data_IF_214906113054
#
_entry.id   IF_214906113054
#
_cell.length_a   1.000
_cell.length_b   1.000
_cell.length_c   1.000
_cell.angle_alpha   90.00
_cell.angle_beta   90.00
_cell.angle_gamma   90.00
#
_symmetry.space_group_name_H-M   'P 1'
#
loop_
_entity.id
_entity.type
_entity.pdbx_description
1 polymer ?
#
# COMPACT_ATOMS: atom_id res chain seq x y z
N UNK A 1 17.50 -4.36 23.03
CA UNK A 1 16.80 -4.19 21.48
C UNK A 1 16.37 -3.09 21.39
N UNK A 2 16.04 -1.99 20.18
CA UNK A 2 15.63 -1.22 20.37
C UNK A 2 14.90 -1.24 18.66
N UNK A 3 13.59 -1.65 18.54
CA UNK A 3 12.46 -1.61 17.00
C UNK A 3 12.15 -0.39 16.73
N UNK A 4 12.61 0.09 16.03
CA UNK A 4 12.66 1.21 15.17
C UNK A 4 11.85 0.92 13.70
N UNK A 5 10.22 0.63 13.75
CA UNK A 5 9.27 0.42 12.11
C UNK A 5 8.69 1.98 11.64
N UNK A 6 9.19 2.14 10.59
CA UNK A 6 8.71 3.48 9.93
C UNK A 6 7.92 2.65 8.30
N UNK A 7 6.72 3.29 8.71
CA UNK A 7 5.85 2.92 7.29
C UNK A 7 4.67 4.19 7.04
N UNK A 8 4.89 4.24 5.76
CA UNK A 8 4.59 5.37 4.70
C UNK A 8 3.93 4.55 3.42
N UNK A 9 2.45 5.49 3.22
CA UNK A 9 1.54 4.80 2.35
C UNK A 9 1.24 5.85 1.36
N UNK A 10 0.72 5.34 0.27
CA UNK A 10 0.54 6.67 -0.52
C UNK A 10 -0.32 6.03 -1.51
N UNK A 11 -1.82 6.72 -1.68
CA UNK A 11 -2.84 6.01 -2.26
C UNK A 11 -3.74 6.99 -3.32
N UNK A 12 -3.90 6.87 -4.43
CA UNK A 12 -4.28 7.36 -5.52
C UNK A 12 -5.54 6.58 -6.21
N UNK A 13 -6.43 7.20 -6.80
CA UNK A 13 -7.05 6.59 -7.49
C UNK A 13 -7.97 7.05 -8.58
N UNK A 14 -8.32 6.79 -9.28
CA UNK A 14 -9.38 7.68 -10.52
C UNK A 14 -10.86 7.19 -10.66
N UNK A 15 -12.24 8.02 -10.91
CA UNK A 15 -13.66 6.93 -10.84
C UNK A 15 -13.73 7.60 -11.66
N UNK A 16 -14.66 6.57 -12.74
CA UNK A 16 -15.56 7.32 -14.18
C UNK A 16 -16.85 6.74 -13.36
N UNK A 17 -18.01 7.53 -13.93
CA UNK A 17 -19.40 7.05 -14.16
C UNK A 17 -19.69 8.20 -15.17
N UNK A 18 -20.71 6.85 -16.15
CA UNK A 18 -21.09 7.22 -16.94
C UNK A 18 -22.35 6.66 -16.95
N UNK A 19 -24.05 6.77 -16.88
CA UNK A 19 -25.19 6.10 -17.08
C UNK A 19 -25.12 4.81 -16.17
N UNK A 20 -25.28 3.84 -17.24
CA UNK A 20 -25.04 2.48 -16.40
C UNK A 20 -23.62 2.01 -16.15
N UNK A 21 -22.38 2.76 -17.00
CA UNK A 21 -21.16 2.09 -16.88
C UNK A 21 -20.24 3.40 -15.77
N UNK A 22 -19.52 1.95 -14.87
CA UNK A 22 -18.48 2.57 -13.77
C UNK A 22 -17.26 1.93 -14.04
N UNK A 23 -15.94 3.16 -13.61
CA UNK A 23 -14.72 2.35 -13.92
C UNK A 23 -13.91 2.63 -12.84
N UNK A 24 -13.53 2.16 -11.93
CA UNK A 24 -12.28 2.86 -11.15
C UNK A 24 -11.20 1.98 -11.23
N UNK A 25 -9.62 3.06 -10.97
CA UNK A 25 -8.60 2.34 -10.69
C UNK A 25 -7.59 3.26 -9.86
N UNK A 26 -7.67 2.28 -9.18
CA UNK A 26 -7.02 2.49 -7.65
C UNK A 26 -5.72 1.97 -7.70
N UNK A 27 -4.30 2.58 -7.11
CA UNK A 27 -2.87 2.55 -6.95
C UNK A 27 -2.49 2.49 -5.88
N UNK A 28 -2.27 1.54 -4.89
CA UNK A 28 -1.44 1.86 -3.65
C UNK A 28 -0.04 1.59 -3.48
N UNK A 29 0.90 2.60 -3.08
CA UNK A 29 2.22 2.15 -2.66
C UNK A 29 2.05 2.37 -0.99
N UNK A 30 3.11 1.14 -0.42
CA UNK A 30 3.28 1.29 0.80
C UNK A 30 5.02 0.84 1.41
N UNK A 31 5.56 1.78 1.86
CA UNK A 31 6.99 0.71 2.49
C UNK A 31 7.41 1.22 3.66
N UNK A 32 7.38 -0.15 4.42
CA UNK A 32 8.14 -0.61 5.30
C UNK A 32 9.40 -0.37 5.87
N UNK A 33 9.80 0.24 6.57
CA UNK A 33 10.94 0.31 6.91
C UNK A 33 11.28 0.07 8.64
N UNK A 34 11.78 -1.36 8.78
CA UNK A 34 12.09 -2.09 10.42
C UNK A 34 13.48 -1.79 10.28
N UNK A 35 13.91 -1.34 11.92
CA UNK A 35 15.51 -0.86 12.21
C UNK A 35 15.38 -1.80 13.27
N UNK A 36 16.02 -3.20 13.36
CA UNK A 36 16.37 -3.98 14.84
C UNK A 36 17.79 -3.60 14.43
N UNK A 37 18.60 -2.77 15.90
CA UNK A 37 19.80 -2.57 16.07
C UNK A 37 19.70 -3.15 17.59
N UNK A 38 20.95 -3.93 17.95
CA UNK A 38 21.32 -3.71 18.95
C UNK A 38 21.84 -2.16 19.69
N UNK A 39 21.54 -2.51 20.82
CA UNK A 39 21.93 -1.09 21.74
C UNK A 39 23.47 -0.64 21.70
N UNK A 40 24.01 -2.10 21.30
CA UNK A 40 25.70 -2.17 22.00
C UNK A 40 26.61 -1.41 20.93
N UNK A 41 26.34 -0.94 19.51
CA UNK A 41 26.72 -0.88 18.45
C UNK A 41 26.54 -0.28 17.65
N UNK A 42 25.42 0.85 17.71
CA UNK A 42 24.97 2.01 17.32
C UNK A 42 24.45 1.81 16.03
N UNK A 43 23.76 2.70 15.26
CA UNK A 43 22.96 2.30 14.00
C UNK A 43 23.70 2.03 12.60
N UNK A 44 24.94 2.32 12.80
CA UNK A 44 26.09 1.88 11.35
C UNK A 44 26.85 0.70 11.79
N UNK A 45 27.08 0.40 12.58
CA UNK A 45 28.03 -1.00 12.96
C UNK A 45 27.46 -2.40 12.31
N UNK A 46 28.52 -3.19 12.04
CA UNK A 46 28.47 -4.62 11.40
C UNK A 46 27.69 -5.31 12.34
N UNK A 47 26.16 -5.26 11.77
CA UNK A 47 25.20 -6.48 12.53
C UNK A 47 23.55 -5.98 12.19
N UNK A 48 23.73 -4.70 11.66
CA UNK A 48 22.10 -4.59 11.85
C UNK A 48 21.41 -5.19 10.76
N UNK A 49 20.20 -5.60 11.25
CA UNK A 49 19.60 -6.34 9.82
C UNK A 49 18.32 -4.78 9.54
N UNK A 50 18.40 -4.47 8.39
CA UNK A 50 17.41 -3.89 7.93
C UNK A 50 16.27 -4.34 6.58
N UNK A 51 15.18 -4.35 7.40
CA UNK A 51 14.11 -4.98 6.87
C UNK A 51 13.38 -3.83 5.97
N UNK A 52 13.49 -3.60 4.93
CA UNK A 52 12.89 -2.48 3.91
C UNK A 52 12.36 -3.48 2.92
N UNK A 53 10.65 -3.33 3.17
CA UNK A 53 9.30 -3.76 2.46
C UNK A 53 9.12 -3.03 1.84
N UNK A 54 8.57 -3.11 0.42
CA UNK A 54 7.65 -2.01 -0.15
C UNK A 54 6.81 -3.02 -0.91
N UNK A 55 5.87 -2.41 -0.86
CA UNK A 55 4.55 -3.41 -1.46
C UNK A 55 3.27 -2.92 -2.32
N UNK A 56 3.30 -2.75 -3.51
CA UNK A 56 2.77 -2.26 -4.66
C UNK A 56 0.92 -2.72 -4.89
N UNK A 57 0.28 -1.87 -5.10
CA UNK A 57 -0.94 -2.90 -5.52
C UNK A 57 -2.22 -1.73 -6.60
N UNK A 58 -2.66 -2.39 -7.73
CA UNK A 58 -2.99 -1.78 -8.80
C UNK A 58 -4.19 -2.39 -8.93
N UNK A 59 -5.74 -1.71 -8.79
CA UNK A 59 -6.71 -2.44 -8.78
C UNK A 59 -7.63 -1.82 -10.03
N UNK A 60 -7.77 -2.60 -11.19
CA UNK A 60 -8.93 -2.07 -11.72
C UNK A 60 -10.30 -2.65 -11.97
N UNK A 61 -10.66 -1.84 -11.44
CA UNK A 61 -12.62 -2.88 -11.97
C UNK A 61 -13.77 -1.57 -12.54
N UNK A 62 -14.48 -2.82 -13.15
CA UNK A 62 -15.61 -2.10 -14.34
C UNK A 62 -17.18 -2.32 -13.91
N UNK A 63 -17.92 -1.39 -13.76
CA UNK A 63 -19.34 -1.85 -13.58
C UNK A 63 -20.26 -1.76 -14.73
N UNK A 64 -21.36 -2.37 -14.65
CA UNK A 64 -22.32 -2.14 -15.74
C UNK A 64 -23.62 -2.70 -14.94
N UNK A 65 -24.81 -2.10 -14.91
CA UNK A 65 -25.68 -2.24 -14.19
C UNK A 65 -26.52 -2.50 -15.51
N UNK A 66 -26.83 -4.13 -15.06
CA UNK A 66 -27.71 -4.86 -16.67
C UNK A 66 -29.22 -4.42 -15.31
N UNK A 67 -30.59 -3.54 -15.86
CA UNK A 67 -31.52 -3.84 -15.45
C UNK A 67 -31.94 -2.89 -14.31
N UNK A 68 -33.18 -2.63 -14.10
CA UNK A 68 -34.06 -2.23 -13.11
C UNK A 68 -34.90 -3.24 -12.26
N UNK A 69 -34.16 -4.25 -11.24
CA UNK A 69 -34.73 -5.50 -10.89
C UNK A 69 -34.80 -5.39 -8.77
N UNK A 70 -35.12 -5.35 -8.41
CA UNK A 70 -35.25 -6.33 -7.22
C UNK A 70 -35.43 -7.22 -7.60
N UNK A 71 -34.92 -8.73 -7.03
CA UNK A 71 -35.89 -9.76 -6.84
C UNK A 71 -36.19 -9.63 -5.09
#
# INVERSE_FOLDING_TARGET
>A
DEDQSYTQSWDTGLHYHSGIYSSQLIANYQRIKDYNYSSDAGRYAAGTTLDDMEQRYIQWGNNVVVGHGAV
#
